data_IF_763260289876
#
_entry.id   IF_763260289876
#
_cell.length_a   1.000
_cell.length_b   1.000
_cell.length_c   1.000
_cell.angle_alpha   90.00
_cell.angle_beta   90.00
_cell.angle_gamma   90.00
#
_symmetry.space_group_name_H-M   'P 1'
#
loop_
_entity.id
_entity.type
_entity.pdbx_description
1 polymer ?
#
# COMPACT_ATOMS: atom_id res chain seq x y z
N UNK A 1 -65.29 -44.43 19.92
CA UNK A 1 -64.89 -43.77 19.16
C UNK A 1 -63.95 -42.78 19.08
N UNK A 2 -63.08 -42.91 18.96
CA UNK A 2 -61.55 -41.10 19.31
C UNK A 2 -61.68 -40.68 17.95
N UNK A 3 -61.79 -39.03 18.48
CA UNK A 3 -61.59 -38.16 17.55
C UNK A 3 -60.13 -37.46 18.20
N UNK A 4 -59.22 -37.86 17.07
CA UNK A 4 -57.64 -37.72 17.39
C UNK A 4 -57.80 -35.63 16.19
N UNK A 5 -57.19 -35.24 17.64
CA UNK A 5 -57.33 -33.73 17.31
C UNK A 5 -55.78 -33.60 16.75
N UNK A 6 -55.80 -33.50 15.14
CA UNK A 6 -54.27 -32.75 14.53
C UNK A 6 -54.31 -31.64 14.87
N UNK A 7 -53.20 -31.35 15.45
CA UNK A 7 -52.75 -29.82 15.90
C UNK A 7 -51.29 -29.70 14.96
N UNK A 8 -51.83 -28.91 13.92
CA UNK A 8 -50.66 -28.03 13.17
C UNK A 8 -49.76 -27.25 13.44
N UNK A 9 -48.66 -27.40 13.96
CA UNK A 9 -48.10 -26.10 14.57
C UNK A 9 -46.66 -25.96 13.22
N UNK A 10 -47.03 -24.98 12.58
CA UNK A 10 -46.54 -23.74 11.77
C UNK A 10 -45.53 -23.38 12.32
N UNK A 11 -44.51 -23.47 12.27
CA UNK A 11 -43.06 -22.96 12.60
C UNK A 11 -43.16 -21.84 11.69
N UNK A 12 -43.58 -20.38 11.84
CA UNK A 12 -42.99 -19.45 11.64
C UNK A 12 -41.02 -19.23 11.56
N UNK A 13 -40.52 -19.77 10.64
CA UNK A 13 -38.98 -19.44 11.08
C UNK A 13 -39.23 -18.18 10.22
N UNK A 14 -39.06 -17.22 10.63
CA UNK A 14 -38.26 -15.43 10.21
C UNK A 14 -37.26 -15.84 9.84
N UNK A 15 -36.56 -16.19 8.56
CA UNK A 15 -35.38 -15.78 8.12
C UNK A 15 -34.77 -13.96 8.11
N UNK A 16 -34.11 -13.90 9.21
CA UNK A 16 -33.46 -12.59 9.24
C UNK A 16 -32.62 -12.92 7.98
N UNK A 17 -33.29 -11.86 6.92
CA UNK A 17 -31.84 -12.07 5.94
C UNK A 17 -31.42 -10.64 6.44
N UNK A 18 -30.52 -10.79 7.16
CA UNK A 18 -29.21 -10.12 7.39
C UNK A 18 -28.58 -9.34 5.94
N UNK A 19 -29.68 -8.28 4.83
CA UNK A 19 -29.29 -7.63 3.74
C UNK A 19 -27.71 -7.03 4.47
N UNK A 20 -26.60 -6.70 4.35
CA UNK A 20 -25.53 -6.21 4.70
C UNK A 20 -25.16 -5.75 3.12
N UNK A 21 -26.41 -4.27 3.00
CA UNK A 21 -26.03 -3.78 2.10
C UNK A 21 -25.06 -2.76 2.19
N UNK A 22 -24.03 -3.21 1.82
CA UNK A 22 -22.39 -2.27 1.52
C UNK A 22 -23.10 -1.38 0.27
N UNK A 23 -22.90 -0.33 0.60
CA UNK A 23 -23.54 0.55 -0.01
C UNK A 23 -22.17 0.93 -0.56
N UNK A 24 -21.90 0.47 -1.92
CA UNK A 24 -20.85 1.01 -2.69
C UNK A 24 -20.95 2.24 -2.55
N UNK A 25 -20.84 2.96 -2.30
CA UNK A 25 -20.50 4.58 -1.84
C UNK A 25 -19.42 5.04 -3.46
N UNK A 26 -19.84 5.17 -4.68
CA UNK A 26 -19.30 6.01 -5.81
C UNK A 26 -18.04 6.89 -5.24
N UNK A 27 -16.72 6.64 -6.06
CA UNK A 27 -15.67 7.20 -5.87
C UNK A 27 -16.13 8.70 -6.40
N UNK A 28 -16.01 9.51 -5.97
CA UNK A 28 -16.18 10.81 -6.91
C UNK A 28 -14.83 11.80 -7.26
N UNK A 29 -14.78 12.15 -8.50
CA UNK A 29 -12.95 12.75 -9.09
C UNK A 29 -14.05 14.23 -9.26
N UNK A 30 -13.03 15.17 -8.47
CA UNK A 30 -13.36 16.69 -8.36
C UNK A 30 -11.92 17.40 -9.06
N UNK A 31 -12.10 17.96 -9.76
CA UNK A 31 -11.04 18.69 -10.46
C UNK A 31 -10.77 20.18 -9.71
N UNK A 32 -9.35 20.60 -9.20
CA UNK A 32 -9.17 21.24 -8.10
C UNK A 32 -7.81 22.15 -9.30
N UNK A 33 -8.47 23.47 -9.77
CA UNK A 33 -7.34 23.46 -10.66
C UNK A 33 -6.12 24.99 -9.83
N UNK A 34 -6.65 24.93 -8.61
CA UNK A 34 -5.78 26.12 -7.33
C UNK A 34 -4.38 24.71 -7.29
N UNK A 35 -4.59 23.91 -7.37
CA UNK A 35 -3.13 22.87 -7.39
C UNK A 35 -2.40 22.99 -8.55
N UNK A 36 -2.38 23.70 -9.34
CA UNK A 36 -1.85 24.12 -10.89
C UNK A 36 -1.05 25.56 -10.31
N UNK A 37 -1.16 26.04 -9.71
CA UNK A 37 -0.52 27.54 -8.77
C UNK A 37 0.39 26.40 -7.99
N UNK A 38 -0.30 26.17 -7.26
CA UNK A 38 0.96 25.75 -6.00
C UNK A 38 2.60 24.88 -7.05
N UNK A 39 1.92 23.91 -8.33
CA UNK A 39 2.84 23.51 -8.65
C UNK A 39 3.85 24.65 -9.50
N UNK A 40 3.11 25.35 -10.12
CA UNK A 40 3.33 26.40 -11.32
C UNK A 40 4.65 27.21 -9.89
N UNK A 41 4.02 27.71 -8.65
CA UNK A 41 5.19 28.19 -7.72
C UNK A 41 6.37 27.55 -7.25
N UNK A 42 6.66 25.90 -7.73
CA UNK A 42 7.90 25.30 -7.60
C UNK A 42 8.30 25.02 -8.74
N UNK A 43 7.83 25.57 -10.20
CA UNK A 43 8.42 25.21 -11.39
C UNK A 43 8.74 23.81 -11.40
N UNK A 44 7.61 22.99 -11.04
CA UNK A 44 7.30 21.56 -11.39
C UNK A 44 6.17 21.23 -12.33
N UNK A 45 6.46 19.99 -12.91
CA UNK A 45 5.42 19.60 -13.75
C UNK A 45 4.84 18.29 -13.03
N UNK A 46 3.26 18.13 -12.65
CA UNK A 46 3.15 16.79 -12.36
C UNK A 46 1.82 17.24 -11.45
N UNK A 47 1.01 16.14 -11.20
CA UNK A 47 -0.24 16.36 -10.49
C UNK A 47 -0.15 16.01 -9.05
N UNK A 48 -0.91 16.75 -8.46
CA UNK A 48 -1.32 16.72 -7.02
C UNK A 48 -2.64 15.54 -6.53
N UNK A 49 -2.53 14.52 -6.25
CA UNK A 49 -4.23 13.77 -5.97
C UNK A 49 -3.90 13.86 -4.51
N UNK A 50 -5.54 13.76 -4.42
CA UNK A 50 -5.74 13.74 -2.84
C UNK A 50 -6.93 12.80 -2.89
N UNK A 51 -7.06 12.19 -1.43
CA UNK A 51 -8.09 11.01 -1.56
C UNK A 51 -8.89 11.76 0.14
N UNK A 52 -9.77 12.09 -0.07
CA UNK A 52 -10.66 11.87 1.45
C UNK A 52 -11.51 11.03 1.57
N UNK A 53 -11.16 9.96 2.72
CA UNK A 53 -11.93 8.87 3.05
C UNK A 53 -13.25 9.05 3.54
N UNK A 54 -13.37 10.55 4.23
CA UNK A 54 -14.67 10.62 4.99
C UNK A 54 -15.95 10.89 3.47
N UNK A 55 -15.27 11.66 2.72
CA UNK A 55 -16.34 11.70 1.35
C UNK A 55 -16.31 10.69 0.09
N UNK A 56 -15.05 9.96 0.56
CA UNK A 56 -14.86 9.02 -0.97
C UNK A 56 -14.66 9.46 -1.82
N UNK A 57 -13.93 10.56 -2.03
CA UNK A 57 -13.56 11.48 -3.01
C UNK A 57 -12.07 11.79 -3.70
N UNK A 58 -11.89 11.71 -4.83
CA UNK A 58 -10.48 12.58 -5.07
C UNK A 58 -10.25 13.69 -5.45
N UNK A 59 -9.33 13.94 -5.46
CA UNK A 59 -9.31 15.70 -6.27
C UNK A 59 -7.73 16.11 -6.67
N UNK A 60 -7.95 16.62 -7.92
CA UNK A 60 -6.44 16.41 -8.57
C UNK A 60 -6.72 17.75 -9.10
N UNK A 61 -5.47 18.24 -10.11
CA UNK A 61 -5.37 19.21 -11.15
C UNK A 61 -5.12 18.71 -12.37
N UNK A 62 -4.82 17.12 -12.11
CA UNK A 62 -4.80 16.46 -13.87
C UNK A 62 -4.94 15.08 -13.10
N UNK A 63 -6.06 14.00 -13.16
CA UNK A 63 -6.07 12.55 -13.16
C UNK A 63 -6.00 11.41 -14.27
N UNK A 64 -5.29 12.57 -15.86
CA UNK A 64 -4.84 11.55 -16.69
C UNK A 64 -3.41 11.25 -16.09
N UNK A 65 -2.21 12.69 -15.57
CA UNK A 65 -1.21 12.19 -15.28
C UNK A 65 -1.68 11.64 -13.97
N UNK A 66 -2.54 11.56 -12.90
CA UNK A 66 -2.69 10.85 -11.77
C UNK A 66 -2.69 9.21 -11.58
N UNK A 67 -3.34 8.74 -12.81
CA UNK A 67 -3.35 7.34 -13.61
C UNK A 67 -2.67 7.07 -14.38
N UNK A 68 -1.14 8.12 -14.46
CA UNK A 68 -0.26 7.51 -15.36
C UNK A 68 0.93 6.76 -14.55
N UNK A 69 1.34 5.67 -14.97
CA UNK A 69 2.62 5.28 -14.03
C UNK A 69 3.91 5.87 -14.23
N UNK A 70 4.39 5.90 -12.90
CA UNK A 70 6.03 6.43 -13.01
C UNK A 70 7.00 5.32 -12.15
N UNK A 71 8.14 5.43 -12.15
CA UNK A 71 9.24 4.40 -11.36
C UNK A 71 8.54 4.99 -9.27
N UNK A 72 8.31 4.04 -8.78
CA UNK A 72 7.92 3.69 -7.59
C UNK A 72 8.71 4.53 -6.76
N UNK A 73 10.24 4.75 -6.79
CA UNK A 73 11.05 5.30 -6.36
C UNK A 73 10.98 5.03 -4.52
N UNK A 74 11.36 6.34 -3.61
CA UNK A 74 11.15 6.15 -2.55
C UNK A 74 9.85 5.50 -1.98
N UNK A 75 8.55 5.71 -2.77
CA UNK A 75 7.38 5.42 -2.33
C UNK A 75 7.37 3.52 -2.15
N UNK A 76 7.93 2.76 -2.71
CA UNK A 76 8.32 1.30 -2.50
C UNK A 76 9.06 0.99 -1.64
N UNK A 77 9.24 1.74 -0.31
CA UNK A 77 9.54 1.69 0.93
C UNK A 77 8.95 1.33 1.80
N UNK A 78 7.44 1.41 1.24
CA UNK A 78 6.04 1.54 2.16
C UNK A 78 5.67 -0.21 1.81
N UNK A 79 5.74 -0.74 0.61
CA UNK A 79 5.42 -2.21 0.76
C UNK A 79 6.60 -3.14 0.72
N UNK A 80 7.76 -2.68 0.75
CA UNK A 80 9.19 -3.57 0.66
C UNK A 80 9.20 -3.32 2.66
N UNK A 81 8.73 -2.52 3.32
CA UNK A 81 8.43 -2.58 4.74
C UNK A 81 7.68 -3.52 5.42
N UNK A 82 6.08 -3.72 4.76
CA UNK A 82 5.63 -4.49 5.21
C UNK A 82 6.20 -5.89 4.87
N UNK A 83 6.10 -6.48 3.69
CA UNK A 83 6.98 -7.47 3.42
C UNK A 83 7.96 -7.94 4.35
N UNK A 84 8.89 -7.51 4.80
CA UNK A 84 9.93 -7.74 5.58
C UNK A 84 9.69 -7.70 7.04
N UNK A 85 8.53 -6.82 7.31
CA UNK A 85 7.92 -7.26 8.51
C UNK A 85 7.14 -8.94 9.05
N UNK A 86 6.04 -8.74 7.85
CA UNK A 86 5.34 -10.25 7.54
C UNK A 86 6.41 -11.19 7.61
N UNK A 87 7.62 -11.38 6.65
CA UNK A 87 8.61 -12.12 6.96
C UNK A 87 9.53 -12.35 7.66
N UNK A 88 9.15 -11.28 9.16
CA UNK A 88 10.05 -11.84 10.37
C UNK A 88 11.84 -10.98 9.83
N UNK A 89 11.87 -10.53 8.76
CA UNK A 89 13.37 -10.00 8.62
C UNK A 89 13.36 -8.72 9.37
N UNK A 90 12.46 -7.90 9.55
CA UNK A 90 12.47 -6.68 10.70
C UNK A 90 11.74 -7.22 11.94
N UNK A 91 11.83 -7.52 12.73
CA UNK A 91 10.94 -7.64 13.94
C UNK A 91 10.47 -6.48 14.33
N UNK A 92 10.72 -5.20 14.23
CA UNK A 92 9.80 -3.83 14.63
C UNK A 92 10.56 -2.61 13.98
N UNK A 93 9.77 -1.27 14.49
CA UNK A 93 10.90 -0.41 14.38
C UNK A 93 12.16 0.29 14.73
N UNK A 94 12.61 -0.10 15.62
CA UNK A 94 14.08 -0.26 16.59
C UNK A 94 15.14 -1.19 16.06
N UNK A 95 14.67 -2.33 14.93
CA UNK A 95 15.54 -3.21 14.50
C UNK A 95 16.69 -3.00 13.61
N UNK A 96 17.81 -2.83 13.92
CA UNK A 96 19.15 -2.11 13.81
C UNK A 96 19.71 -3.21 12.42
N UNK A 97 19.41 -2.20 11.30
CA UNK A 97 20.58 -2.29 9.88
C UNK A 97 21.77 -1.63 10.46
N UNK A 98 22.44 -3.28 9.84
CA UNK A 98 24.15 -2.70 10.12
C UNK A 98 24.87 -2.40 8.76
N UNK A 99 25.82 -1.33 8.87
CA UNK A 99 26.56 -0.40 8.37
C UNK A 99 27.37 -1.58 7.84
N UNK A 100 28.06 -1.55 6.46
CA UNK A 100 28.75 -2.73 5.78
C UNK A 100 30.24 -2.23 6.04
N UNK A 101 30.38 -1.02 6.32
CA UNK A 101 31.82 -0.01 6.21
C UNK A 101 32.15 0.21 4.78
N UNK A 102 31.29 0.15 3.61
CA UNK A 102 31.57 0.71 2.29
C UNK A 102 30.78 1.95 2.15
N UNK A 103 31.76 3.08 1.49
CA UNK A 103 30.80 4.16 1.10
C UNK A 103 29.92 4.07 0.48
N UNK A 104 28.95 5.13 0.69
CA UNK A 104 27.45 4.99 0.25
C UNK A 104 27.23 6.63 -0.14
N UNK A 105 26.41 6.48 -1.41
CA UNK A 105 26.48 8.06 -1.70
C UNK A 105 25.90 9.44 -1.12
N UNK A 106 25.54 8.93 0.35
CA UNK A 106 25.54 9.72 1.09
C UNK A 106 25.76 9.54 2.74
N UNK A 107 26.37 10.57 3.15
CA UNK A 107 27.24 9.99 4.57
C UNK A 107 26.25 9.90 5.79
N UNK A 108 24.99 10.46 5.57
CA UNK A 108 23.81 10.06 6.32
C UNK A 108 23.67 8.41 6.65
N UNK A 109 24.23 7.54 5.91
CA UNK A 109 23.51 6.67 5.35
C UNK A 109 24.88 5.38 5.78
N UNK A 110 26.15 6.25 6.27
CA UNK A 110 27.37 5.69 6.53
C UNK A 110 27.56 5.46 7.93
N UNK A 111 26.51 4.87 8.67
CA UNK A 111 26.37 4.06 10.30
C UNK A 111 25.28 3.21 10.27
N UNK A 112 25.11 2.14 11.31
CA UNK A 112 23.95 1.26 11.63
C UNK A 112 22.80 2.43 12.22
N UNK A 113 21.94 2.23 11.56
CA UNK A 113 20.15 2.69 11.39
C UNK A 113 19.15 1.72 11.91
N UNK A 114 18.77 2.32 12.97
CA UNK A 114 17.34 1.77 13.74
C UNK A 114 16.10 1.88 11.76
N UNK A 115 15.50 0.43 12.05
CA UNK A 115 14.68 0.45 11.09
C UNK A 115 13.53 2.22 10.37
N UNK A 116 13.10 2.45 11.25
CA UNK A 116 12.74 3.65 11.97
C UNK A 116 12.89 4.50 10.92
N UNK A 117 14.86 4.92 11.47
CA UNK A 117 15.54 5.73 10.95
C UNK A 117 15.91 5.78 9.51
N UNK A 118 16.16 4.44 8.78
CA UNK A 118 16.41 4.00 7.64
C UNK A 118 15.11 4.70 6.96
N UNK A 119 13.58 3.64 7.07
CA UNK A 119 12.60 4.58 6.49
C UNK A 119 12.77 6.39 6.12
N UNK A 120 13.13 6.81 7.34
CA UNK A 120 13.02 8.48 7.65
C UNK A 120 14.22 9.04 7.16
N UNK A 121 15.02 8.61 6.57
CA UNK A 121 15.94 8.99 5.74
C UNK A 121 16.27 8.77 4.82
N UNK A 122 15.25 7.96 4.28
CA UNK A 122 15.42 7.42 2.92
C UNK A 122 16.14 6.39 2.31
N UNK A 123 16.92 5.74 3.47
CA UNK A 123 18.32 4.76 3.56
C UNK A 123 17.88 3.92 2.00
N UNK A 124 18.47 4.49 0.33
CA UNK A 124 18.67 3.35 -0.36
C UNK A 124 19.06 2.18 -0.07
N UNK A 125 20.36 1.80 0.38
CA UNK A 125 20.88 1.09 0.41
C UNK A 125 20.29 -0.10 1.45
N UNK A 126 20.08 0.46 2.72
CA UNK A 126 19.18 -0.20 3.34
C UNK A 126 18.27 -1.15 2.80
N UNK A 127 17.25 -0.65 2.36
CA UNK A 127 16.02 -1.23 1.39
C UNK A 127 16.57 -2.18 0.62
N UNK A 128 17.78 -1.75 -0.05
CA UNK A 128 18.31 -3.05 -1.07
C UNK A 128 18.80 -4.19 -1.05
N UNK A 129 18.79 -3.87 1.09
CA UNK A 129 19.65 -5.10 1.34
C UNK A 129 18.22 -6.13 2.07
N UNK A 130 17.29 -5.43 2.46
CA UNK A 130 16.15 -6.02 2.99
C UNK A 130 14.96 -6.23 1.56
N UNK A 131 15.57 -5.96 0.61
CA UNK A 131 14.78 -6.64 -0.73
C UNK A 131 15.30 -7.89 -1.41
N UNK A 132 16.45 -8.04 -1.15
CA UNK A 132 17.52 -9.17 -1.27
C UNK A 132 17.49 -9.89 -0.39
N UNK A 133 16.95 -9.87 0.92
CA UNK A 133 16.70 -10.75 2.00
C UNK A 133 15.65 -11.30 1.49
N UNK A 134 14.65 -10.43 1.29
CA UNK A 134 13.21 -10.89 1.24
C UNK A 134 13.39 -12.15 -0.26
N UNK A 135 13.92 -11.19 -1.60
CA UNK A 135 14.25 -12.17 -2.50
C UNK A 135 13.33 -12.35 -3.40
N UNK A 136 13.40 -12.45 -5.02
CA UNK A 136 12.75 -12.46 -5.84
C UNK A 136 11.05 -13.20 -5.83
N UNK A 137 10.94 -14.30 -5.17
CA UNK A 137 9.80 -15.35 -5.40
C UNK A 137 9.17 -14.75 -4.02
N UNK A 138 9.15 -14.66 -2.55
CA UNK A 138 8.52 -13.52 -1.68
C UNK A 138 8.33 -12.47 -2.28
N UNK A 139 9.11 -11.72 -2.83
CA UNK A 139 8.80 -10.18 -2.93
C UNK A 139 7.48 -10.18 -4.22
N UNK A 140 7.74 -10.75 -5.55
CA UNK A 140 6.38 -11.42 -6.37
C UNK A 140 5.19 -11.68 -5.66
N UNK A 141 5.17 -13.08 -4.68
CA UNK A 141 3.99 -13.38 -4.11
C UNK A 141 3.51 -12.33 -3.52
N UNK A 142 4.20 -11.50 -2.53
CA UNK A 142 3.31 -10.60 -1.77
C UNK A 142 2.97 -9.06 -2.48
N UNK A 143 3.57 -8.57 -3.67
CA UNK A 143 2.75 -7.73 -4.53
C UNK A 143 1.86 -8.10 -5.17
N UNK A 144 1.68 -9.20 -5.77
CA UNK A 144 0.17 -10.24 -5.91
C UNK A 144 -0.80 -9.89 -5.17
N UNK A 145 -0.92 -10.40 -4.13
CA UNK A 145 -1.23 -10.21 -2.86
C UNK A 145 -2.05 -8.45 -2.56
N UNK A 146 -0.93 -7.86 -2.75
CA UNK A 146 -1.34 -6.49 -2.32
C UNK A 146 -2.07 -5.63 -3.29
N UNK A 147 -2.09 -6.27 -4.41
CA UNK A 147 -2.10 -5.91 -6.25
C UNK A 147 -0.97 -4.49 -6.23
N UNK A 148 -0.26 -4.72 -6.07
CA UNK A 148 0.67 -3.62 -6.42
C UNK A 148 1.36 -4.18 -7.80
N UNK A 149 0.46 -3.96 -8.84
CA UNK A 149 0.83 -4.62 -10.08
C UNK A 149 1.85 -3.83 -10.63
N UNK A 150 2.28 -4.10 -11.97
CA UNK A 150 3.35 -3.39 -12.56
C UNK A 150 4.55 -3.16 -12.22
N UNK A 151 5.50 -3.83 -11.64
CA UNK A 151 6.07 -4.49 -11.30
C UNK A 151 7.00 -4.93 -11.85
N UNK A 152 8.42 -4.73 -12.15
CA UNK A 152 8.91 -5.86 -13.41
C UNK A 152 10.69 -6.26 -12.44
N UNK A 153 10.83 -7.31 -12.19
CA UNK A 153 12.31 -7.46 -11.80
C UNK A 153 12.52 -9.04 -11.76
N UNK A 154 13.71 -9.15 -11.46
CA UNK A 154 14.04 -10.71 -11.74
C UNK A 154 15.14 -10.69 -10.61
N UNK A 155 16.08 -11.76 -10.40
CA UNK A 155 17.29 -11.95 -9.44
C UNK A 155 18.37 -10.80 -9.47
N UNK A 156 18.37 -9.97 -10.69
CA UNK A 156 19.71 -9.30 -10.46
C UNK A 156 19.00 -7.50 -10.70
N UNK A 157 17.93 -7.55 -10.42
CA UNK A 157 17.46 -6.09 -10.27
C UNK A 157 16.32 -5.99 -9.10
N UNK A 158 16.16 -7.25 -8.52
CA UNK A 158 15.43 -7.02 -7.13
C UNK A 158 15.73 -6.00 -6.08
N UNK A 159 16.97 -5.42 -5.78
CA UNK A 159 17.58 -4.48 -5.05
C UNK A 159 17.41 -2.84 -5.62
N UNK A 160 17.23 -2.53 -7.43
CA UNK A 160 16.75 -1.42 -7.79
C UNK A 160 15.81 -1.11 -8.95
N UNK A 161 14.88 -2.25 -9.10
CA UNK A 161 13.77 -2.08 -9.82
C UNK A 161 12.90 -1.15 -9.82
N UNK A 162 12.71 -0.59 -8.40
CA UNK A 162 11.53 0.55 -7.96
C UNK A 162 12.40 1.87 -8.63
N UNK A 163 13.80 1.90 -8.66
CA UNK A 163 14.58 2.91 -8.98
C UNK A 163 14.91 3.45 -10.09
N UNK A 164 14.77 2.11 -11.02
CA UNK A 164 15.25 2.09 -12.45
C UNK A 164 14.16 1.33 -12.74
N UNK A 165 14.74 1.25 -14.21
CA UNK A 165 13.75 0.15 -15.39
C UNK A 165 12.55 0.58 -15.65
N UNK A 166 11.62 -0.68 -15.79
CA UNK A 166 10.05 -0.29 -16.45
C UNK A 166 9.19 -0.57 -15.56
N UNK A 167 9.23 -0.20 -14.27
CA UNK A 167 8.58 -0.91 -12.80
C UNK A 167 7.52 0.48 -12.95
N UNK A 168 6.25 0.59 -12.77
CA UNK A 168 5.58 1.82 -12.72
C UNK A 168 4.53 1.56 -11.55
N UNK A 169 4.13 2.55 -10.85
CA UNK A 169 2.74 2.42 -10.18
C UNK A 169 2.14 4.08 -10.35
N UNK A 170 1.04 4.52 -10.18
CA UNK A 170 0.10 5.60 -10.94
C UNK A 170 0.41 6.03 -9.53
N UNK A 171 0.10 7.48 -9.23
CA UNK A 171 -0.48 7.89 -7.59
C UNK A 171 -1.67 7.07 -7.46
N UNK A 172 -2.67 7.64 -8.36
CA UNK A 172 -4.34 6.49 -7.64
C UNK A 172 -3.98 4.90 -7.22
N UNK A 173 -3.22 4.34 -7.84
CA UNK A 173 -2.51 3.22 -7.74
C UNK A 173 -1.83 3.16 -5.92
N UNK A 174 -1.55 3.80 -5.88
CA UNK A 174 -0.62 3.83 -4.30
C UNK A 174 -1.49 4.25 -3.71
N UNK A 175 -2.50 5.07 -3.65
CA UNK A 175 -3.31 5.51 -2.43
C UNK A 175 -4.63 4.51 -2.30
N UNK A 176 -4.45 3.79 -3.86
CA UNK A 176 -5.57 2.21 -3.34
C UNK A 176 -4.95 1.48 -2.30
N UNK A 177 -3.75 1.30 -2.93
CA UNK A 177 -2.62 -0.08 -1.84
C UNK A 177 -2.95 0.64 -0.88
N UNK A 178 -2.53 1.91 -0.48
CA UNK A 178 -2.38 2.15 1.11
C UNK A 178 -3.69 1.99 1.83
N UNK A 179 -4.68 2.49 1.08
CA UNK A 179 -6.59 2.11 2.10
C UNK A 179 -6.61 0.15 2.06
N UNK A 180 -5.78 -0.27 0.93
CA UNK A 180 -6.03 -1.73 1.40
C UNK A 180 -5.20 -1.74 2.81
N UNK A 181 -4.00 -1.32 2.69
CA UNK A 181 -3.28 -1.75 3.91
C UNK A 181 -3.40 -1.52 5.16
N UNK A 182 -4.00 -0.42 5.40
CA UNK A 182 -5.21 0.17 6.30
C UNK A 182 -6.00 -0.62 7.15
N UNK A 183 -6.95 -0.94 5.71
CA UNK A 183 -8.16 -0.95 6.52
C UNK A 183 -7.95 -2.84 6.93
N UNK A 184 -6.85 -3.63 6.13
CA UNK A 184 -6.61 -4.93 6.84
C UNK A 184 -5.30 -4.81 8.25
N UNK A 185 -4.99 -3.68 8.71
CA UNK A 185 -4.06 -3.30 10.20
C UNK A 185 -5.27 -3.57 11.09
N UNK A 186 -6.51 -2.76 10.67
CA UNK A 186 -7.64 -2.08 11.59
C UNK A 186 -8.64 -3.35 11.72
N UNK A 187 -8.62 -4.22 10.29
CA UNK A 187 -9.36 -5.43 10.95
C UNK A 187 -8.72 -6.53 12.32
N UNK A 188 -7.24 -6.57 11.87
CA UNK A 188 -6.43 -7.50 12.59
C UNK A 188 -6.26 -6.92 14.06
N UNK A 189 -6.69 -5.78 14.94
CA UNK A 189 -6.50 -4.94 15.88
C UNK A 189 -7.77 -5.07 16.39
N UNK A 190 -8.66 -5.49 15.55
CA UNK A 190 -10.15 -5.86 16.17
C UNK A 190 -10.83 -6.90 16.07
N UNK A 191 -9.78 -8.05 15.87
CA UNK A 191 -9.85 -9.30 16.11
C UNK A 191 -9.11 -10.05 17.35
N UNK A 192 -8.47 -9.23 17.98
CA UNK A 192 -7.44 -9.31 19.56
C UNK A 192 -8.01 -9.24 20.68
#
# INVERSE_FOLDING_TARGET
MKNILFVVFISMIFLFVCCNTTTNKNIIETEISDFDKILDSFQVNGSILIYDNDKNTFYSNDFDWAKNGKLPASTFKIPNSIIAVELGIIENDTTILKWNGEQRKMDIWEKDLSFKDAFRISCVPCYQEIARKIGTIKMKEYLEKFEYKNMIFDSLTIDNFWLEGNSKISQKQQIDFLRKAEFNLQMQQNSD
#
